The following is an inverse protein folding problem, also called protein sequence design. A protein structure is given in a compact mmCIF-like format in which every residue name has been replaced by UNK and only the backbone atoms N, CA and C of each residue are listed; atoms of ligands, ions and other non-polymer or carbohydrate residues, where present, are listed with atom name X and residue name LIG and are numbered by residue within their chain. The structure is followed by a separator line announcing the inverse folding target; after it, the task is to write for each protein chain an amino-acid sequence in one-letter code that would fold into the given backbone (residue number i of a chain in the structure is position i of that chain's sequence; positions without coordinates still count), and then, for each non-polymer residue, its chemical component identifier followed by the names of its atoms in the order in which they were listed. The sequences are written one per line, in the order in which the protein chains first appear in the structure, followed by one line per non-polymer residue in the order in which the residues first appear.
data_IF_870485757507
#
_entry.id   IF_870485757507
#
_cell.length_a   1.000
_cell.length_b   1.000
_cell.length_c   1.000
_cell.angle_alpha   90.00
_cell.angle_beta   90.00
_cell.angle_gamma   90.00
#
_symmetry.space_group_name_H-M   'P 1'
#
loop_
_entity.id
_entity.type
_entity.pdbx_description
1 polymer ?
#
# COMPACT_ATOMS: atom_id res chain seq x y z
N UNK A 1 16.56 14.37 16.20
CA UNK A 1 15.40 13.01 16.48
C UNK A 1 15.30 12.53 15.12
N UNK A 2 14.60 11.13 15.02
CA UNK A 2 14.27 10.73 13.62
C UNK A 2 12.75 11.60 13.36
N UNK A 3 12.83 11.97 11.81
CA UNK A 3 11.91 13.14 11.15
C UNK A 3 10.54 11.62 11.62
N UNK A 4 9.28 12.27 11.82
CA UNK A 4 7.95 11.66 12.12
C UNK A 4 8.15 10.12 10.35
N UNK A 5 7.97 10.93 9.80
CA UNK A 5 8.32 10.28 8.18
C UNK A 5 9.28 9.22 7.75
N UNK A 6 10.16 9.31 8.56
CA UNK A 6 11.18 8.42 8.76
C UNK A 6 10.81 7.62 10.01
N UNK A 7 10.59 7.52 10.63
CA UNK A 7 10.43 6.22 11.90
C UNK A 7 9.84 4.76 10.97
N UNK A 8 10.69 3.85 11.37
CA UNK A 8 9.84 2.56 11.13
C UNK A 8 7.89 2.10 11.18
N UNK A 9 8.07 1.77 10.32
CA UNK A 9 6.34 1.38 10.49
C UNK A 9 6.15 0.16 10.56
N UNK A 10 4.87 -0.79 11.48
CA UNK A 10 4.82 -2.20 11.47
C UNK A 10 4.23 -2.57 10.08
N UNK A 11 5.56 -3.83 9.83
CA UNK A 11 5.16 -4.65 8.71
C UNK A 11 4.25 -5.78 9.21
N UNK A 12 3.75 -6.91 8.68
CA UNK A 12 2.85 -8.02 8.92
C UNK A 12 4.25 -9.21 8.53
N UNK A 13 4.88 -9.47 8.63
CA UNK A 13 6.28 -10.74 8.82
C UNK A 13 6.17 -11.22 10.29
N UNK A 14 6.15 -12.31 10.22
CA UNK A 14 6.70 -13.15 11.20
C UNK A 14 7.90 -12.92 11.75
N UNK A 15 7.90 -13.78 12.94
CA UNK A 15 10.29 -13.59 12.85
C UNK A 15 10.32 -15.07 12.16
N UNK A 16 11.53 -14.92 11.86
CA UNK A 16 12.27 -16.04 10.89
C UNK A 16 11.93 -17.54 12.19
N UNK A 17 12.16 -17.39 13.06
CA UNK A 17 11.60 -18.41 13.85
C UNK A 17 10.48 -19.11 13.84
N UNK A 18 9.31 -18.17 13.77
CA UNK A 18 8.13 -18.46 13.39
C UNK A 18 7.77 -19.16 12.18
N UNK A 19 8.31 -19.16 11.19
CA UNK A 19 8.34 -18.99 9.32
C UNK A 19 7.82 -20.79 9.70
N UNK A 20 8.85 -21.41 9.95
CA UNK A 20 9.10 -22.59 9.62
C UNK A 20 7.61 -23.49 10.31
N UNK A 21 7.40 -23.29 11.33
CA UNK A 21 6.22 -23.86 12.17
C UNK A 21 5.08 -23.26 11.58
N UNK A 22 5.13 -21.94 10.94
CA UNK A 22 3.63 -21.68 10.04
C UNK A 22 3.45 -22.30 8.79
N UNK A 23 4.70 -22.26 8.06
CA UNK A 23 4.29 -23.17 6.99
C UNK A 23 3.80 -25.09 6.84
N UNK A 24 4.53 -25.12 8.39
CA UNK A 24 3.83 -26.50 8.37
C UNK A 24 2.12 -26.54 9.02
N UNK A 25 1.73 -25.80 9.24
CA UNK A 25 0.22 -25.25 9.70
C UNK A 25 -0.50 -25.06 8.73
N UNK A 26 0.26 -23.84 7.66
CA UNK A 26 -0.44 -23.83 6.42
C UNK A 26 -0.24 -24.71 5.42
N UNK A 27 0.04 -25.72 5.23
CA UNK A 27 0.04 -27.02 4.45
C UNK A 27 -1.34 -27.46 5.09
N UNK A 28 -1.56 -27.95 5.97
CA UNK A 28 -3.23 -28.23 6.62
C UNK A 28 -4.79 -27.23 6.97
N UNK A 29 -4.31 -26.17 6.05
CA UNK A 29 -5.36 -25.00 6.58
C UNK A 29 -5.99 -25.25 5.12
N UNK A 30 -7.38 -24.95 4.36
CA UNK A 30 -7.95 -24.22 3.76
C UNK A 30 -7.13 -23.23 2.98
N UNK A 31 -6.76 -23.17 1.93
CA UNK A 31 -6.25 -22.41 0.77
C UNK A 31 -7.09 -21.59 -0.16
N UNK A 32 -6.53 -20.45 -0.56
CA UNK A 32 -6.89 -19.62 -1.72
C UNK A 32 -5.21 -19.53 -2.62
N UNK A 33 -5.62 -19.77 -3.64
CA UNK A 33 -4.52 -19.52 -5.09
C UNK A 33 -4.29 -17.98 -5.22
N UNK A 34 -4.26 -17.28 -4.55
CA UNK A 34 -4.13 -15.87 -5.29
C UNK A 34 -4.04 -15.66 -6.69
N UNK A 35 -4.70 -14.97 -7.29
CA UNK A 35 -3.99 -14.06 -8.98
C UNK A 35 -3.07 -13.03 -8.76
N UNK A 36 -2.61 -12.79 -9.65
CA UNK A 36 -1.06 -12.09 -9.62
C UNK A 36 -1.72 -10.53 -8.94
N UNK A 37 -2.73 -9.72 -9.41
CA UNK A 37 -3.18 -8.10 -8.42
C UNK A 37 -3.27 -8.68 -6.96
N UNK A 38 -4.08 -9.93 -6.65
CA UNK A 38 -3.78 -10.14 -4.97
C UNK A 38 -2.80 -10.48 -4.51
N UNK A 39 -1.90 -11.07 -5.10
CA UNK A 39 -0.46 -11.24 -4.49
C UNK A 39 0.67 -9.84 -4.15
N UNK A 40 0.21 -9.05 -5.28
CA UNK A 40 0.49 -7.50 -5.45
C UNK A 40 0.34 -6.97 -4.23
N UNK A 41 -1.45 -6.75 -3.99
CA UNK A 41 -1.61 -5.93 -3.12
C UNK A 41 -1.32 -6.46 -1.76
N UNK A 42 -1.45 -8.16 -1.69
CA UNK A 42 -0.80 -8.69 -0.14
C UNK A 42 0.26 -8.19 -0.24
N UNK A 43 1.45 -8.04 -1.03
CA UNK A 43 2.80 -7.67 -0.64
C UNK A 43 2.68 -6.06 -0.40
N UNK A 44 1.98 -4.80 -1.27
CA UNK A 44 1.95 -4.35 -0.38
C UNK A 44 1.37 -4.02 1.46
N UNK A 45 0.49 -4.56 1.32
CA UNK A 45 -0.10 -4.46 2.90
C UNK A 45 0.99 -5.36 3.69
N UNK A 46 1.34 -6.32 3.45
CA UNK A 46 2.61 -7.32 4.12
C UNK A 46 3.47 -6.09 4.76
N UNK A 47 4.04 -5.50 3.46
CA UNK A 47 5.52 -4.52 3.89
C UNK A 47 4.87 -3.37 4.58
N UNK A 48 3.86 -2.70 4.65
CA UNK A 48 3.53 -1.85 5.54
C UNK A 48 2.77 -0.68 4.56
N UNK A 49 2.50 -0.68 3.29
CA UNK A 49 2.39 0.29 2.30
C UNK A 49 0.82 0.81 2.54
N UNK A 50 0.34 -0.22 3.02
CA UNK A 50 -1.12 0.16 3.79
C UNK A 50 -1.45 0.22 5.25
N UNK A 51 -0.09 0.63 5.83
CA UNK A 51 -0.17 1.19 7.22
C UNK A 51 -1.11 2.06 7.53
N UNK A 52 -2.16 2.05 8.85
CA UNK A 52 -2.21 1.15 9.45
C UNK A 52 -2.77 -0.38 9.81
N UNK A 53 -3.20 -0.58 8.50
CA UNK A 53 -3.87 -1.91 8.57
C UNK A 53 -2.93 -3.02 8.72
N UNK A 54 -3.79 -3.80 9.08
CA UNK A 54 -2.68 -5.08 10.26
C UNK A 54 -3.70 -6.34 9.46
N UNK A 55 -3.97 -6.46 8.41
CA UNK A 55 -4.54 -7.46 7.65
C UNK A 55 -6.03 -6.31 6.21
N UNK A 56 -6.58 -7.45 5.69
CA UNK A 56 -8.04 -6.98 5.14
C UNK A 56 -8.76 -6.52 6.27
N UNK A 57 -9.57 -5.51 5.40
CA UNK A 57 -10.77 -4.73 6.35
C UNK A 57 -12.03 -5.85 6.51
N UNK A 58 -12.56 -5.77 7.92
CA UNK A 58 -13.68 -6.00 8.34
C UNK A 58 -14.95 -5.52 7.91
N UNK A 59 -16.11 -6.39 7.66
CA UNK A 59 -17.26 -5.75 6.88
C UNK A 59 -17.66 -4.61 7.04
N UNK A 60 -17.68 -3.93 8.39
CA UNK A 60 -17.95 -2.62 9.13
C UNK A 60 -17.66 -1.71 8.41
N UNK A 61 -15.95 -2.13 8.06
CA UNK A 61 -14.54 -1.55 8.12
C UNK A 61 -14.89 -0.97 6.40
N UNK A 62 -14.89 -2.26 5.53
CA UNK A 62 -15.71 -1.82 4.56
C UNK A 62 -16.54 -1.01 3.92
N UNK A 63 -17.98 -1.19 4.77
CA UNK A 63 -19.41 -0.61 4.42
C UNK A 63 -18.89 0.98 4.83
N UNK A 64 -18.45 1.21 6.35
CA UNK A 64 -17.87 2.55 6.15
C UNK A 64 -16.75 3.09 5.18
N UNK A 65 -16.02 3.11 4.77
CA UNK A 65 -15.20 3.33 3.36
C UNK A 65 -15.78 3.36 2.15
N UNK A 66 -16.44 2.28 1.99
CA UNK A 66 -17.56 2.17 0.41
C UNK A 66 -18.52 3.74 0.71
N UNK A 67 -19.05 3.77 2.52
CA UNK A 67 -19.84 5.08 2.43
C UNK A 67 -19.26 6.18 2.36
N UNK A 68 -18.17 6.38 2.36
CA UNK A 68 -17.16 7.72 2.22
C UNK A 68 -16.01 7.97 3.46
N UNK A 69 -16.09 7.28 4.58
CA UNK A 69 -15.20 6.78 5.43
C UNK A 69 -13.80 7.00 5.23
N UNK A 70 -12.83 7.34 5.53
CA UNK A 70 -11.27 7.65 6.25
C UNK A 70 -11.14 6.82 7.30
N UNK A 71 -11.46 5.40 7.43
CA UNK A 71 -11.20 4.60 8.35
C UNK A 71 -10.83 3.00 8.12
N UNK A 72 -9.71 2.50 8.49
CA UNK A 72 -8.56 3.04 9.28
C UNK A 72 -7.98 3.71 8.01
N UNK A 73 -8.73 3.41 6.72
CA UNK A 73 -7.62 3.19 5.45
C UNK A 73 -8.55 3.88 4.09
N UNK A 74 -8.09 4.65 3.10
CA UNK A 74 -9.26 5.63 2.47
C UNK A 74 -9.70 4.90 1.60
N UNK A 75 -9.47 3.70 1.33
CA UNK A 75 -9.56 2.74 0.29
C UNK A 75 -10.37 1.18 0.81
N UNK A 76 -11.49 0.56 0.04
CA UNK A 76 -12.03 -0.33 0.44
C UNK A 76 -10.64 -1.71 -0.01
N UNK A 77 -10.00 -2.56 1.12
CA UNK A 77 -8.99 -3.48 1.19
C UNK A 77 -9.89 -4.71 2.05
N UNK A 78 -10.12 -5.70 0.90
CA UNK A 78 -10.85 -7.10 1.38
C UNK A 78 -10.25 -8.21 0.46
N UNK A 79 -10.25 -9.42 0.98
CA UNK A 79 -9.38 -10.74 0.20
C UNK A 79 -10.89 -11.27 -0.39
N UNK A 80 -11.13 -10.97 -1.86
CA UNK A 80 -12.01 -11.34 -2.96
C UNK A 80 -11.70 -13.11 -2.96
N UNK A 81 -12.79 -13.68 -2.75
CA UNK A 81 -12.52 -15.63 -3.44
C UNK A 81 -13.52 -16.08 -3.84
N UNK A 82 -13.08 -16.88 -4.55
CA UNK A 82 -14.27 -18.18 -4.86
C UNK A 82 -15.11 -18.61 -4.30
N UNK A 83 -16.21 -19.30 -4.96
CA UNK A 83 -17.24 -19.89 -3.88
C UNK A 83 -16.84 -21.07 -3.43
N UNK A 84 -15.85 -22.02 -4.07
CA UNK A 84 -15.45 -23.16 -3.73
C UNK A 84 -14.55 -23.10 -2.22
N UNK A 85 -13.95 -22.19 -2.12
CA UNK A 85 -12.99 -21.57 -0.75
C UNK A 85 -14.48 -20.97 0.45
N UNK A 86 -14.74 -20.05 -0.40
CA UNK A 86 -15.85 -18.94 0.44
C UNK A 86 -16.99 -20.04 1.22
N UNK A 87 -17.15 -20.93 0.38
CA UNK A 87 -18.55 -21.55 1.15
C UNK A 87 -18.01 -22.50 2.27
N UNK A 88 -16.69 -22.80 2.34
CA UNK A 88 -16.11 -23.60 3.59
C UNK A 88 -15.47 -23.16 4.48
N UNK A 89 -15.16 -21.76 4.55
CA UNK A 89 -14.84 -21.05 5.34
C UNK A 89 -14.97 -20.17 6.13
N UNK A 90 -15.48 -20.20 7.55
CA UNK A 90 -15.73 -19.91 8.64
C UNK A 90 -14.84 -18.26 9.75
N UNK A 91 -15.77 -17.32 9.80
CA UNK A 91 -15.13 -16.42 11.17
C UNK A 91 -14.49 -17.45 11.96
N UNK A 92 -12.98 -16.96 12.44
CA UNK A 92 -12.47 -17.59 13.62
C UNK A 92 -11.57 -18.66 12.96
N UNK A 93 -11.82 -19.30 11.22
CA UNK A 93 -10.94 -19.82 11.07
C UNK A 93 -9.54 -19.29 10.52
N UNK A 94 -8.98 -20.23 9.89
CA UNK A 94 -7.78 -19.43 9.24
C UNK A 94 -7.17 -20.25 8.21
N UNK A 95 -6.68 -19.51 6.87
CA UNK A 95 -6.52 -20.06 5.64
C UNK A 95 -4.86 -19.73 5.27
N UNK A 96 -4.41 -20.22 4.52
CA UNK A 96 -3.19 -19.94 3.75
C UNK A 96 -3.44 -19.61 2.74
N UNK A 97 -2.74 -18.46 2.23
CA UNK A 97 -2.66 -17.47 1.00
C UNK A 97 -1.37 -18.08 0.03
N UNK A 98 -1.94 -18.31 -1.29
CA UNK A 98 -0.96 -18.76 -1.97
C UNK A 98 -0.93 -18.42 -3.71
N UNK A 99 0.54 -18.37 -3.72
CA UNK A 99 1.23 -17.96 -4.93
C UNK A 99 0.37 -18.62 -5.97
N UNK A 100 0.65 -18.89 -7.55
CA UNK A 100 0.04 -19.83 -8.38
C UNK A 100 1.03 -20.56 -8.33
N UNK A 101 2.19 -20.21 -7.98
CA UNK A 101 3.09 -21.74 -7.94
C UNK A 101 2.99 -22.37 -6.58
N UNK A 102 2.32 -22.57 -5.69
CA UNK A 102 1.41 -23.01 -4.53
C UNK A 102 2.11 -23.00 -3.24
N UNK A 103 2.96 -21.97 -3.36
CA UNK A 103 4.18 -21.65 -2.72
C UNK A 103 3.03 -20.29 -1.36
N UNK A 104 3.00 -20.48 0.01
CA UNK A 104 2.52 -20.52 0.56
C UNK A 104 2.74 -19.00 1.20
N UNK A 105 2.10 -17.26 0.68
CA UNK A 105 2.92 -16.18 1.28
C UNK A 105 2.50 -15.86 2.59
N UNK A 106 1.52 -16.00 2.62
CA UNK A 106 0.80 -15.30 3.91
C UNK A 106 -0.28 -16.54 4.78
N UNK A 107 -0.55 -16.26 6.07
CA UNK A 107 -1.85 -16.86 7.21
C UNK A 107 -2.47 -15.85 7.25
N UNK A 108 -3.70 -15.87 7.18
CA UNK A 108 -5.00 -15.37 7.25
C UNK A 108 -5.80 -15.77 8.31
N UNK A 109 -6.20 -14.81 9.14
CA UNK A 109 -6.89 -15.18 10.42
C UNK A 109 -8.39 -14.28 9.89
N UNK A 110 -9.35 -15.40 9.66
CA UNK A 110 -10.59 -14.92 9.19
C UNK A 110 -11.54 -14.17 10.39
N UNK A 111 -11.90 -13.42 10.10
CA UNK A 111 -13.11 -12.32 11.28
C UNK A 111 -14.66 -11.88 10.31
N UNK A 112 -14.20 -11.96 9.32
CA UNK A 112 -15.58 -11.51 8.60
C UNK A 112 -15.60 -12.28 6.98
N UNK A 113 -16.75 -12.90 6.84
CA UNK A 113 -16.88 -13.22 5.37
C UNK A 113 -18.48 -12.86 5.11
N UNK A 114 -18.62 -12.12 4.14
CA UNK A 114 -20.00 -11.78 3.71
C UNK A 114 -19.96 -11.77 2.33
N UNK A 115 -21.09 -11.41 1.64
CA UNK A 115 -21.33 -11.74 0.26
C UNK A 115 -22.01 -10.48 -0.56
N UNK A 116 -21.29 -9.78 -1.27
CA UNK A 116 -22.31 -8.68 -1.94
C UNK A 116 -21.66 -8.92 -3.87
N UNK A 117 -22.05 -10.12 -4.54
CA UNK A 117 -21.36 -10.58 -5.35
C UNK A 117 -20.01 -11.92 -5.04
N UNK A 118 -19.07 -12.13 -5.59
CA UNK A 118 -18.05 -12.91 -5.33
C UNK A 118 -17.92 -12.63 -3.43
N UNK A 119 -17.35 -13.74 -2.66
CA UNK A 119 -17.18 -13.94 -1.59
C UNK A 119 -16.36 -12.90 -0.97
N UNK A 120 -16.41 -12.51 0.00
CA UNK A 120 -16.05 -11.12 0.61
C UNK A 120 -14.90 -12.10 2.14
N UNK A 121 -13.45 -11.56 2.60
CA UNK A 121 -13.15 -12.18 3.52
C UNK A 121 -12.56 -11.10 4.02
N UNK A 122 -12.59 -10.53 5.46
CA UNK A 122 -12.17 -9.79 6.43
C UNK A 122 -10.96 -10.26 7.20
N UNK A 123 -10.07 -9.90 7.67
CA UNK A 123 -8.85 -11.20 8.76
C UNK A 123 -7.58 -10.17 8.48
N UNK A 124 -6.77 -11.10 9.78
CA UNK A 124 -5.47 -10.25 10.33
C UNK A 124 -5.09 -10.99 9.71
N UNK A 125 -3.04 -10.46 8.96
CA UNK A 125 -2.85 -11.51 8.04
C UNK A 125 -1.23 -11.22 8.70
N UNK A 126 -0.82 -12.75 8.18
CA UNK A 126 0.93 -12.84 8.58
C UNK A 126 1.31 -13.55 7.64
N UNK A 127 2.45 -12.48 7.21
CA UNK A 127 3.47 -12.86 6.23
C UNK A 127 4.44 -13.81 6.66
N UNK A 128 4.80 -14.99 5.71
CA UNK A 128 5.77 -15.81 6.03
C UNK A 128 7.16 -15.35 5.10
N UNK A 129 6.79 -14.29 3.66
CA UNK A 129 8.07 -13.85 3.05
C UNK A 129 7.79 -12.47 2.84
N UNK A 130 8.94 -11.88 3.12
CA UNK A 130 9.54 -10.42 2.56
C UNK A 130 9.52 -10.64 0.71
N UNK A 131 9.28 -9.64 0.10
CA UNK A 131 9.75 -9.57 -1.10
C UNK A 131 11.43 -8.63 -1.51
N UNK A 132 11.95 -8.88 -2.12
CA UNK A 132 13.72 -8.42 -2.10
C UNK A 132 13.59 -7.35 -2.51
N UNK A 133 12.75 -6.55 -3.00
CA UNK A 133 12.97 -4.87 -3.45
C UNK A 133 11.93 -4.54 -1.94
N UNK A 134 13.04 -3.05 -2.08
CA UNK A 134 12.81 -2.33 -0.94
C UNK A 134 11.46 -1.86 -0.97
N UNK A 135 10.73 -2.09 0.14
CA UNK A 135 9.09 -1.43 1.19
C UNK A 135 9.72 -0.18 1.42
N UNK A 136 8.68 0.29 2.13
CA UNK A 136 8.17 1.33 2.45
C UNK A 136 9.33 1.26 4.04
N UNK A 137 9.65 0.64 4.37
CA UNK A 137 10.75 0.74 6.00
C UNK A 137 12.21 0.83 4.68
N UNK A 138 12.68 0.65 3.28
CA UNK A 138 13.67 0.59 2.92
C UNK A 138 13.95 1.97 2.59
N UNK A 139 12.62 2.58 1.91
CA UNK A 139 12.50 3.97 1.63
C UNK A 139 12.53 4.88 2.56
N UNK A 140 12.28 4.55 3.94
CA UNK A 140 12.53 5.28 5.10
C UNK A 140 14.08 5.31 5.72
N UNK A 141 14.56 4.36 5.66
CA UNK A 141 16.06 3.54 5.88
C UNK A 141 16.84 4.50 5.25
N UNK A 142 16.88 4.70 3.28
CA UNK A 142 17.52 5.20 2.57
C UNK A 142 17.17 6.87 2.82
N UNK A 143 16.51 7.50 3.30
CA UNK A 143 15.76 9.02 3.91
C UNK A 143 16.55 9.20 5.00
N UNK A 144 16.74 8.44 5.93
CA UNK A 144 17.27 8.70 7.04
C UNK A 144 19.16 8.37 6.50
N UNK A 145 19.33 7.95 6.03
CA UNK A 145 20.89 7.68 5.49
C UNK A 145 21.41 8.88 4.67
N UNK A 146 20.44 9.40 4.02
CA UNK A 146 20.78 10.62 3.15
C UNK A 146 20.35 12.30 3.91
N UNK A 147 19.65 12.33 5.30
CA UNK A 147 19.71 12.99 6.11
C UNK A 147 18.41 14.16 5.28
N UNK A 148 17.56 13.55 4.61
CA UNK A 148 16.23 13.93 3.72
C UNK A 148 15.38 14.59 4.79
N UNK A 149 15.15 16.03 4.43
CA UNK A 149 13.60 16.25 5.54
C UNK A 149 12.69 16.43 4.42
N UNK A 150 12.51 16.34 3.59
CA UNK A 150 11.43 16.31 2.75
C UNK A 150 11.43 15.33 1.60
N UNK A 151 10.33 14.97 1.64
CA UNK A 151 10.33 14.05 0.53
C UNK A 151 9.44 13.99 -0.62
N UNK A 152 9.58 14.41 -2.31
CA UNK A 152 8.10 14.90 -2.87
C UNK A 152 8.37 13.22 -3.46
N UNK A 153 6.76 12.88 -3.39
CA UNK A 153 6.29 11.46 -4.08
C UNK A 153 5.91 12.05 -5.49
N UNK A 154 5.87 11.29 -6.96
CA UNK A 154 5.42 11.54 -7.46
C UNK A 154 4.75 9.80 -8.04
N UNK A 155 4.06 9.85 -8.70
CA UNK A 155 3.27 8.34 -9.17
C UNK A 155 2.30 8.33 -10.13
N UNK A 156 3.15 8.36 -11.38
CA UNK A 156 3.08 8.51 -13.15
C UNK A 156 1.84 7.12 -13.05
N UNK A 157 1.14 7.70 -13.82
CA UNK A 157 0.11 6.51 -14.64
C UNK A 157 0.35 6.10 -15.71
N UNK A 158 1.35 7.16 -16.17
CA UNK A 158 1.90 7.16 -17.80
C UNK A 158 2.97 7.45 -18.01
N UNK A 159 3.93 6.98 -18.68
CA UNK A 159 5.67 7.57 -19.21
C UNK A 159 5.76 8.99 -19.43
N UNK A 160 4.92 10.24 -19.47
CA UNK A 160 4.95 11.29 -18.91
C UNK A 160 6.23 12.13 -18.32
N UNK A 161 5.98 13.51 -18.69
CA UNK A 161 7.69 14.16 -18.10
C UNK A 161 8.06 14.48 -16.90
N UNK A 162 8.64 13.42 -16.06
CA UNK A 162 8.65 13.48 -14.57
C UNK A 162 10.06 14.98 -14.04
N UNK A 163 10.49 15.92 -15.30
CA UNK A 163 11.11 16.46 -15.25
C UNK A 163 10.53 18.20 -14.66
N UNK A 164 9.11 18.30 -14.65
CA UNK A 164 8.66 19.25 -13.81
C UNK A 164 8.74 18.75 -12.40
N UNK A 165 8.40 17.59 -12.37
CA UNK A 165 8.51 16.83 -10.76
C UNK A 165 10.03 17.50 -9.86
N UNK A 166 11.37 16.72 -11.03
CA UNK A 166 12.50 17.67 -10.52
C UNK A 166 12.94 18.58 -10.25
N UNK A 167 11.82 19.59 -10.95
CA UNK A 167 12.00 21.34 -10.84
C UNK A 167 11.38 21.01 -9.84
N UNK A 168 10.14 20.77 -8.93
CA UNK A 168 9.30 20.87 -7.84
C UNK A 168 10.57 20.51 -6.75
N UNK A 169 10.86 19.45 -6.80
CA UNK A 169 11.96 19.21 -6.04
C UNK A 169 13.14 19.65 -5.56
N UNK A 170 13.96 20.25 -6.21
CA UNK A 170 14.88 21.14 -5.85
C UNK A 170 14.60 22.34 -5.23
N UNK A 171 13.48 22.91 -5.78
CA UNK A 171 12.41 24.16 -5.18
C UNK A 171 12.37 23.98 -3.94
N UNK A 172 11.73 22.89 -2.83
CA UNK A 172 10.90 22.09 -2.27
C UNK A 172 13.18 21.85 -1.02
N UNK A 173 13.91 21.92 -1.84
CA UNK A 173 14.65 20.89 -1.05
C UNK A 173 14.64 19.80 -0.41
N UNK A 174 13.85 18.63 -1.65
CA UNK A 174 13.56 17.80 -1.04
C UNK A 174 13.75 16.67 -2.28
N UNK A 175 14.26 15.63 -1.19
CA UNK A 175 14.61 14.04 -1.87
C UNK A 175 13.51 13.96 -3.51
N UNK A 176 13.73 13.20 -4.71
CA UNK A 176 12.49 12.99 -5.54
C UNK A 176 12.17 11.06 -5.55
N UNK A 177 10.89 11.29 -4.99
CA UNK A 177 10.60 9.69 -4.99
C UNK A 177 9.76 9.42 -5.77
N UNK A 178 10.46 8.89 -7.17
CA UNK A 178 8.82 8.37 -8.37
C UNK A 178 8.68 6.76 -7.82
N UNK A 179 7.39 6.67 -7.87
CA UNK A 179 6.28 5.29 -7.92
C UNK A 179 5.99 5.13 -8.80
N UNK A 180 6.37 4.44 -9.94
CA UNK A 180 5.06 4.21 -11.11
C UNK A 180 4.51 3.55 -11.15
N UNK A 181 3.25 2.97 -11.52
CA UNK A 181 1.78 2.25 -11.17
C UNK A 181 2.38 1.24 -12.17
N UNK A 182 1.72 -0.17 -12.21
CA UNK A 182 2.29 -1.45 -12.41
C UNK A 182 2.14 -0.99 -14.05
N UNK A 183 3.28 -1.40 -14.77
CA UNK A 183 3.20 -1.25 -16.57
C UNK A 183 4.24 0.02 -17.34
N UNK A 184 4.04 0.94 -16.06
CA UNK A 184 4.57 1.87 -16.25
C UNK A 184 6.01 2.37 -16.40
N UNK A 185 6.64 2.78 -17.56
CA UNK A 185 8.75 2.59 -17.13
C UNK A 185 8.54 3.73 -17.67
N UNK A 186 9.80 4.38 -17.25
CA UNK A 186 9.92 5.83 -16.81
C UNK A 186 11.73 5.94 -16.94
N UNK A 187 12.28 6.94 -17.58
CA UNK A 187 13.82 7.03 -17.89
C UNK A 187 14.21 7.87 -16.93
N UNK A 188 14.96 7.37 -15.74
CA UNK A 188 14.86 8.03 -14.11
C UNK A 188 16.07 9.21 -14.10
N UNK A 189 16.17 10.64 -13.90
CA UNK A 189 17.27 11.33 -13.58
C UNK A 189 17.97 11.05 -12.37
N UNK A 190 19.24 11.14 -12.49
CA UNK A 190 20.06 10.72 -11.74
C UNK A 190 20.77 10.97 -10.44
N UNK A 191 19.32 11.52 -9.73
CA UNK A 191 19.79 11.85 -8.07
C UNK A 191 17.90 10.84 -7.74
N UNK A 192 17.25 10.68 -8.78
CA UNK A 192 15.80 9.95 -8.36
C UNK A 192 16.06 8.66 -7.39
N UNK A 193 14.89 8.31 -6.77
CA UNK A 193 14.62 7.47 -6.17
C UNK A 193 13.37 6.68 -6.76
N UNK A 194 13.88 5.07 -7.31
CA UNK A 194 12.24 4.67 -7.83
C UNK A 194 12.16 4.10 -6.80
N UNK A 195 10.61 3.37 -6.55
CA UNK A 195 10.27 2.56 -5.64
C UNK A 195 8.78 2.02 -6.53
N UNK A 196 8.58 1.18 -7.32
CA UNK A 196 7.39 0.91 -8.20
C UNK A 196 6.33 0.30 -7.45
N UNK A 197 5.07 0.71 -7.32
CA UNK A 197 3.70 0.28 -6.46
C UNK A 197 3.18 -0.46 -7.57
N UNK A 198 3.19 -1.70 -6.46
CA UNK A 198 2.55 -3.24 -7.21
C UNK A 198 1.28 -3.09 -7.68
N UNK A 199 0.73 -2.32 -7.39
CA UNK A 199 -0.79 -1.55 -7.54
C UNK A 199 -1.54 -0.41 -7.98
N UNK A 200 -2.27 -0.51 -8.61
CA UNK A 200 -2.73 0.81 -9.01
C UNK A 200 -3.71 1.78 -7.81
N UNK A 201 -3.57 2.62 -7.64
CA UNK A 201 -4.68 3.15 -6.99
C UNK A 201 -6.07 3.04 -7.46
N UNK A 202 -7.15 2.94 -6.38
CA UNK A 202 -8.35 2.98 -6.63
C UNK A 202 -8.87 4.09 -7.69
N UNK A 203 -10.04 3.85 -8.71
CA UNK A 203 -10.47 4.58 -9.20
C UNK A 203 -11.78 5.46 -8.59
N UNK A 204 -11.95 6.88 -8.57
CA UNK A 204 -13.27 7.68 -8.05
C UNK A 204 -12.57 8.39 -6.97
N UNK A 205 -13.27 9.33 -6.16
CA UNK A 205 -13.08 10.56 -5.08
C UNK A 205 -11.72 10.15 -4.40
N UNK A 206 -11.65 9.09 -3.66
CA UNK A 206 -10.76 8.42 -2.87
C UNK A 206 -8.95 8.34 -3.40
N UNK A 207 -9.08 8.39 -4.49
CA UNK A 207 -7.93 8.02 -5.36
C UNK A 207 -6.72 9.14 -4.36
N UNK A 208 -6.56 10.37 -4.74
CA UNK A 208 -5.48 10.93 -3.90
C UNK A 208 -5.23 10.44 -2.32
N UNK A 209 -6.27 10.19 -1.61
CA UNK A 209 -6.42 10.01 0.00
C UNK A 209 -5.31 8.90 -0.50
N UNK A 210 -5.80 7.57 -1.29
CA UNK A 210 -5.25 6.09 -1.14
C UNK A 210 -3.09 6.57 -1.53
N UNK A 211 -3.06 7.15 -2.35
CA UNK A 211 -1.94 7.81 -3.01
C UNK A 211 -1.08 8.40 -2.37
N UNK A 212 -1.98 9.38 -1.55
CA UNK A 212 -1.05 10.31 -0.70
C UNK A 212 -0.91 9.03 1.07
N UNK A 213 -1.58 8.21 1.27
CA UNK A 213 -1.37 7.48 2.60
C UNK A 213 -0.40 6.75 1.88
N UNK A 214 -0.31 5.89 1.16
CA UNK A 214 0.64 5.28 -0.10
C UNK A 214 2.28 6.27 0.33
N UNK A 215 1.90 6.87 -0.43
CA UNK A 215 2.91 7.85 -0.63
C UNK A 215 4.01 8.30 0.89
N UNK A 216 2.90 8.80 2.10
CA UNK A 216 3.30 8.90 3.55
C UNK A 216 3.79 7.39 3.87
N UNK A 217 3.20 6.05 3.78
CA UNK A 217 3.60 4.96 4.45
C UNK A 217 5.22 4.88 3.73
N UNK A 218 5.64 5.61 2.28
CA UNK A 218 7.02 5.02 1.77
C UNK A 218 7.66 6.30 2.74
N UNK A 219 7.30 7.37 3.34
CA UNK A 219 8.28 8.20 4.05
C UNK A 219 7.92 9.71 3.11
N UNK A 220 7.14 9.41 2.41
CA UNK A 220 7.11 11.27 1.40
C UNK A 220 6.48 11.85 2.62
N UNK A 221 6.99 13.07 2.31
CA UNK A 221 5.63 14.56 2.94
C UNK A 221 5.48 15.41 2.20
N UNK A 222 5.72 15.35 0.99
CA UNK A 222 4.73 16.25 -0.42
C UNK A 222 4.27 14.81 -1.52
N UNK A 223 3.17 15.33 -2.10
CA UNK A 223 2.87 14.66 -3.02
C UNK A 223 2.56 15.40 -3.70
N UNK A 224 3.30 14.95 -5.53
CA UNK A 224 3.01 15.36 -6.59
C UNK A 224 1.33 15.61 -7.00
N UNK A 225 0.60 16.34 -7.10
CA UNK A 225 -0.81 15.73 -7.89
C UNK A 225 -0.94 16.94 -9.20
N UNK A 226 -1.65 15.71 -10.45
CA UNK A 226 -2.21 16.37 -11.60
C UNK A 226 -3.28 17.36 -11.05
N UNK A 227 -3.90 17.62 -12.03
CA UNK A 227 -5.35 19.02 -12.09
C UNK A 227 -6.20 18.51 -11.94
N UNK A 228 -6.53 18.09 -10.33
CA UNK A 228 -8.05 17.25 -10.07
C UNK A 228 -7.88 18.00 -8.73
N UNK A 229 -8.85 19.32 -8.92
CA UNK A 229 -9.17 20.11 -7.90
C UNK A 229 -10.25 19.43 -6.76
N UNK A 230 -11.03 18.57 -7.16
CA UNK A 230 -11.79 18.12 -6.19
C UNK A 230 -11.03 17.12 -5.21
N UNK A 231 -10.32 15.68 -5.62
CA UNK A 231 -9.44 15.29 -5.01
C UNK A 231 -8.87 15.93 -4.18
N UNK A 232 -8.03 17.01 -4.68
CA UNK A 232 -6.81 18.23 -3.73
C UNK A 232 -7.96 18.46 -2.76
N UNK A 233 -9.09 18.88 -2.54
CA UNK A 233 -9.55 19.66 -1.31
C UNK A 233 -10.07 18.46 -0.85
N UNK A 234 -10.38 17.23 -1.14
CA UNK A 234 -10.94 16.13 -0.69
C UNK A 234 -9.19 15.96 0.47
N UNK A 235 -8.05 15.93 -0.09
CA UNK A 235 -6.91 15.49 0.45
C UNK A 235 -6.87 16.45 1.46
N UNK A 236 -6.68 17.46 1.12
CA UNK A 236 -6.36 18.62 1.59
C UNK A 236 -7.20 18.66 3.19
N UNK A 237 -8.59 18.43 3.10
CA UNK A 237 -9.64 18.26 4.44
C UNK A 237 -9.46 16.71 4.75
N UNK A 238 -8.32 16.15 4.57
CA UNK A 238 -7.91 15.03 5.70
C UNK A 238 -6.50 14.78 6.00
N UNK A 239 -5.71 16.33 5.46
CA UNK A 239 -4.44 16.12 5.66
C UNK A 239 -3.85 15.84 6.93
N UNK A 240 -4.11 16.10 7.99
CA UNK A 240 -3.95 15.49 9.08
C UNK A 240 -4.08 14.53 9.49
N UNK A 241 -4.74 13.46 9.17
CA UNK A 241 -5.12 11.77 8.87
C UNK A 241 -4.00 11.44 8.21
N UNK A 242 -3.79 11.77 6.47
CA UNK A 242 -2.96 11.48 5.50
C UNK A 242 -1.60 11.62 5.82
N UNK A 243 -1.27 12.56 6.44
CA UNK A 243 0.26 12.87 6.53
C UNK A 243 1.34 13.92 5.61
N UNK A 244 0.19 13.89 3.99
CA UNK A 244 1.11 14.70 3.43
C UNK A 244 0.44 15.96 2.44
N UNK A 245 1.52 16.57 2.22
CA UNK A 245 1.39 17.90 1.26
C UNK A 245 1.15 17.78 0.49
N UNK A 246 -0.21 17.93 -0.70
CA UNK A 246 -0.67 18.09 -1.90
C UNK A 246 0.56 19.34 -2.83
N UNK A 247 1.32 19.47 -3.55
CA UNK A 247 1.50 20.36 -4.54
C UNK A 247 1.66 20.21 -5.93
N UNK A 248 1.34 21.10 -6.73
CA UNK A 248 1.42 21.33 -7.96
C UNK A 248 2.47 21.76 -8.67
N UNK A 249 2.60 20.89 -10.16
CA UNK A 249 3.38 21.70 -10.78
C UNK A 249 3.09 23.57 -10.87
N UNK A 250 2.35 24.06 -11.31
CA UNK A 250 1.92 25.32 -10.98
C UNK A 250 2.05 25.88 -10.33
N UNK A 251 2.73 25.52 -8.67
CA UNK A 251 3.27 26.13 -7.84
C UNK A 251 4.69 26.30 -8.36
N UNK A 252 5.43 26.25 -9.25
CA UNK A 252 6.53 26.53 -9.98
C UNK A 252 6.31 27.95 -10.67
N UNK A 253 5.30 28.86 -10.37
CA UNK A 253 5.15 30.33 -10.86
C UNK A 253 5.51 31.33 -10.46
#
# INVERSE_FOLDING_TARGET
MIPAHHRPIPELFVSPDAIRALQEDAARLPAWTMDQGQADELALLLTGGCAPLRGYMTQIQHDEVVGGAVLPWPAPLVLTVGDDLGNQVSPGEDIALRDRGGRVLAVMSVTDRWRTGPVRLGGRVKGLRRPDHPGPNGMRALWRARNAARVLSVQPGDAGDIGAAAGLARRLDAALLIQPFPGVHIDLPDDAVIAPLPIAPPEGPHRLLWQGAVARNFGATHLLVENDPAGRDLLDRHRAAIGVRAVMPADMA
#
